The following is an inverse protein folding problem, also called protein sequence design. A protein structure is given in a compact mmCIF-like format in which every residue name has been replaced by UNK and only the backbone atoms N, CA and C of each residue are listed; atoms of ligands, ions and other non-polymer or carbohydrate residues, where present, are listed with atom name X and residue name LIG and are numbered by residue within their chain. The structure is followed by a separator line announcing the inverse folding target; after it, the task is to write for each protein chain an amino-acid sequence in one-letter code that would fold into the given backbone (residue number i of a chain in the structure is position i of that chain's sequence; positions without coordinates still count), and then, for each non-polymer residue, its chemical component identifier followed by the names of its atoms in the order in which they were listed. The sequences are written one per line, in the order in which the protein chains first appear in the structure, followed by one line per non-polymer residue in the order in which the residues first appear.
data_IF_594506740991
#
_entry.id   IF_594506740991
#
_cell.length_a   1.000
_cell.length_b   1.000
_cell.length_c   1.000
_cell.angle_alpha   90.00
_cell.angle_beta   90.00
_cell.angle_gamma   90.00
#
_symmetry.space_group_name_H-M   'P 1'
#
loop_
_entity.id
_entity.type
_entity.pdbx_description
1 polymer ?
#
# COMPACT_ATOMS: atom_id res chain seq x y z
N UNK A 1 -0.47 6.06 -3.58
CA UNK A 1 -0.12 7.79 -3.58
C UNK A 1 1.61 8.06 -2.78
N UNK A 2 2.11 7.64 -2.62
CA UNK A 2 3.43 7.35 -1.95
C UNK A 2 4.53 7.80 -3.42
N UNK A 3 4.68 6.85 -4.26
CA UNK A 3 5.62 7.24 -5.32
C UNK A 3 4.80 8.12 -6.47
N UNK A 4 3.71 8.71 -6.16
CA UNK A 4 3.07 9.77 -7.16
C UNK A 4 3.79 11.00 -6.32
N UNK A 5 3.97 11.06 -5.31
CA UNK A 5 4.37 12.25 -5.06
C UNK A 5 5.65 12.64 -5.41
N UNK A 6 6.99 11.37 -5.40
CA UNK A 6 7.80 11.36 -6.25
C UNK A 6 8.02 11.95 -7.36
N UNK A 7 7.05 11.37 -8.02
CA UNK A 7 6.78 11.62 -9.53
C UNK A 7 6.53 13.52 -9.94
N UNK A 8 5.81 13.79 -8.72
CA UNK A 8 5.28 15.44 -9.10
C UNK A 8 6.67 16.25 -8.78
N UNK A 9 7.25 15.60 -7.83
CA UNK A 9 8.18 16.60 -7.34
C UNK A 9 9.20 16.62 -8.73
N UNK A 10 9.65 15.29 -9.32
CA UNK A 10 10.72 15.44 -10.08
C UNK A 10 10.07 16.11 -11.68
N UNK A 11 8.79 16.08 -11.90
CA UNK A 11 8.35 16.79 -12.99
C UNK A 11 7.83 18.80 -12.73
N UNK A 12 7.77 18.72 -11.69
CA UNK A 12 7.82 19.97 -11.20
C UNK A 12 9.05 20.51 -10.82
N UNK A 13 10.53 19.66 -10.24
CA UNK A 13 11.66 20.44 -10.88
C UNK A 13 12.22 20.36 -11.97
N UNK A 14 11.89 19.40 -12.55
CA UNK A 14 12.67 19.24 -14.09
C UNK A 14 11.84 20.95 -14.80
N UNK A 15 10.52 21.13 -14.59
CA UNK A 15 10.13 22.07 -15.28
C UNK A 15 10.33 23.15 -15.08
N UNK A 16 10.46 23.52 -13.62
CA UNK A 16 11.12 24.74 -13.44
C UNK A 16 12.61 25.08 -13.91
N UNK A 17 13.72 23.80 -13.88
CA UNK A 17 14.76 23.80 -14.04
C UNK A 17 14.95 24.61 -15.27
N UNK A 18 14.00 24.22 -16.49
CA UNK A 18 13.98 24.17 -17.87
C UNK A 18 13.18 25.91 -18.27
N UNK A 19 12.43 26.38 -17.80
CA UNK A 19 11.76 27.66 -17.05
C UNK A 19 12.77 28.62 -17.44
N UNK A 20 13.55 28.58 -16.11
CA UNK A 20 14.85 29.36 -15.84
C UNK A 20 15.98 29.21 -17.25
N UNK A 21 16.35 28.65 -17.88
CA UNK A 21 17.14 28.20 -19.21
C UNK A 21 16.17 28.85 -19.95
N UNK A 22 15.04 29.06 -19.94
CA UNK A 22 14.62 29.86 -21.61
C UNK A 22 14.68 31.34 -21.15
N UNK A 23 14.43 31.71 -19.76
CA UNK A 23 15.11 32.92 -19.96
C UNK A 23 16.37 33.69 -19.64
N UNK A 24 17.26 33.19 -20.67
CA UNK A 24 18.50 33.10 -20.64
C UNK A 24 19.05 32.91 -21.95
N UNK A 25 19.89 33.89 -22.13
CA UNK A 25 20.18 34.46 -23.38
C UNK A 25 21.45 33.35 -23.94
N UNK A 26 22.34 33.32 -22.86
CA UNK A 26 23.01 31.66 -23.21
C UNK A 26 22.61 30.55 -21.94
N UNK A 27 22.06 29.49 -22.54
CA UNK A 27 22.48 28.38 -21.72
C UNK A 27 23.24 27.84 -21.75
N UNK A 28 23.69 26.81 -20.36
CA UNK A 28 24.09 26.29 -19.84
C UNK A 28 24.10 25.15 -18.87
N UNK A 29 24.82 23.51 -19.49
CA UNK A 29 23.81 22.22 -18.71
C UNK A 29 23.89 22.06 -17.36
N UNK A 30 25.63 23.30 -16.51
CA UNK A 30 25.79 23.52 -15.20
C UNK A 30 24.49 24.67 -14.85
N UNK A 31 23.85 25.11 -15.64
CA UNK A 31 22.18 25.77 -14.74
C UNK A 31 21.43 24.59 -14.65
N UNK A 32 21.81 24.20 -15.04
CA UNK A 32 20.27 22.78 -14.92
C UNK A 32 20.66 21.52 -13.92
N UNK A 33 22.03 21.45 -13.93
CA UNK A 33 22.38 20.09 -13.32
C UNK A 33 21.70 20.24 -11.81
N UNK A 34 21.62 21.56 -10.98
CA UNK A 34 21.02 21.38 -9.63
C UNK A 34 19.66 20.51 -9.48
N UNK A 35 18.90 21.83 -10.48
CA UNK A 35 17.45 21.14 -10.51
C UNK A 35 17.16 19.94 -10.96
N UNK A 36 17.94 19.64 -11.34
CA UNK A 36 17.69 18.14 -11.63
C UNK A 36 18.13 17.23 -11.15
N UNK A 37 18.91 17.46 -10.30
CA UNK A 37 19.42 16.56 -9.07
C UNK A 37 18.57 16.29 -7.91
N UNK A 38 17.93 17.31 -8.01
CA UNK A 38 17.20 18.26 -6.79
C UNK A 38 15.42 16.98 -6.85
N UNK A 39 15.34 16.84 -8.38
CA UNK A 39 14.16 15.82 -9.20
C UNK A 39 14.53 14.72 -8.51
N UNK A 40 15.97 14.15 -8.92
CA UNK A 40 16.06 13.11 -8.60
C UNK A 40 15.77 12.79 -7.06
N UNK A 41 15.95 13.35 -6.46
CA UNK A 41 16.37 12.80 -4.88
C UNK A 41 14.69 12.94 -4.57
N UNK A 42 13.37 13.54 -4.82
CA UNK A 42 12.01 13.73 -4.80
C UNK A 42 11.70 12.46 -4.98
N UNK A 43 12.54 11.57 -5.70
CA UNK A 43 11.68 10.38 -6.72
C UNK A 43 12.30 8.89 -5.62
N UNK A 44 13.44 9.48 -5.33
CA UNK A 44 14.26 8.20 -4.28
C UNK A 44 13.08 8.68 -3.10
N UNK A 45 13.26 9.45 -2.46
CA UNK A 45 12.08 9.91 -1.26
C UNK A 45 10.85 9.27 -1.25
N UNK A 46 9.94 8.90 -2.67
CA UNK A 46 9.09 8.78 -2.81
C UNK A 46 8.88 7.23 -2.75
N UNK A 47 9.97 6.28 -3.50
CA UNK A 47 10.20 4.85 -3.41
C UNK A 47 10.42 4.65 -1.82
N UNK A 48 11.55 5.59 -1.41
CA UNK A 48 11.84 5.21 0.47
C UNK A 48 10.75 5.10 0.91
N UNK A 49 9.41 5.99 0.91
CA UNK A 49 8.21 5.98 1.68
C UNK A 49 7.38 4.23 1.13
N UNK A 50 7.57 4.61 -0.30
CA UNK A 50 6.37 3.54 -0.56
C UNK A 50 6.70 1.92 -0.61
N UNK A 51 7.75 2.15 -0.64
CA UNK A 51 8.20 0.70 -0.34
C UNK A 51 7.90 -0.22 1.12
N UNK A 52 8.12 -0.07 2.04
CA UNK A 52 8.14 -0.19 3.62
C UNK A 52 6.47 -0.10 3.42
N UNK A 53 5.67 1.19 3.76
CA UNK A 53 4.10 0.99 3.28
C UNK A 53 3.38 0.12 2.53
N UNK A 54 3.93 -0.44 1.43
CA UNK A 54 3.55 -1.51 0.65
C UNK A 54 3.22 -2.40 1.92
N UNK A 55 5.03 -3.40 1.64
CA UNK A 55 5.22 -4.60 2.81
C UNK A 55 4.52 -4.40 4.09
N UNK A 56 4.13 -3.17 5.12
CA UNK A 56 3.55 -3.34 6.30
C UNK A 56 2.32 -3.79 6.01
N UNK A 57 1.32 -2.79 4.62
CA UNK A 57 0.04 -3.18 4.23
C UNK A 57 -0.16 -4.78 3.61
N UNK A 58 0.47 -5.53 3.09
CA UNK A 58 0.94 -6.96 2.73
C UNK A 58 1.25 -7.44 4.36
N UNK A 59 1.39 -7.32 5.00
CA UNK A 59 1.82 -8.18 6.25
C UNK A 59 0.41 -8.00 7.56
N UNK A 60 -0.22 -6.50 6.98
CA UNK A 60 -1.31 -6.74 7.73
C UNK A 60 -2.74 -7.23 7.08
N UNK A 61 -2.95 -7.32 5.45
CA UNK A 61 -4.34 -8.05 5.58
C UNK A 61 -3.38 -9.73 5.21
N UNK A 62 -2.11 -10.05 4.98
CA UNK A 62 -2.05 -11.53 5.42
C UNK A 62 -2.28 -11.97 7.06
N UNK A 63 -2.49 -10.81 8.08
CA UNK A 63 -3.14 -10.76 9.51
C UNK A 63 -4.43 -11.02 9.58
N UNK A 64 -5.28 -10.33 9.03
CA UNK A 64 -6.57 -10.24 8.51
C UNK A 64 -7.09 -11.30 8.15
N UNK A 65 -6.56 -11.90 6.84
CA UNK A 65 -7.09 -13.00 6.27
C UNK A 65 -6.50 -14.53 7.07
N UNK A 66 -5.91 -14.44 8.24
CA UNK A 66 -5.84 -15.36 8.69
C UNK A 66 -6.52 -15.19 9.71
N UNK A 67 -7.31 -14.22 10.95
CA UNK A 67 -8.27 -14.11 11.60
C UNK A 67 -9.48 -14.61 11.33
N UNK A 68 -9.90 -13.69 9.93
CA UNK A 68 -10.88 -14.33 9.14
C UNK A 68 -11.09 -15.82 9.17
N UNK A 69 -10.19 -16.67 8.37
CA UNK A 69 -10.25 -18.07 8.45
C UNK A 69 -10.31 -18.85 9.88
N UNK A 70 -9.77 -18.38 10.55
CA UNK A 70 -10.08 -18.68 12.12
C UNK A 70 -11.23 -18.53 12.49
N UNK A 71 -11.82 -16.96 12.41
CA UNK A 71 -13.06 -17.23 12.78
C UNK A 71 -14.40 -18.04 11.71
N UNK A 72 -14.19 -18.47 10.39
CA UNK A 72 -14.76 -19.31 9.67
C UNK A 72 -14.56 -20.71 10.05
N UNK A 73 -13.69 -21.07 10.54
CA UNK A 73 -13.29 -22.39 11.27
C UNK A 73 -14.30 -22.50 12.35
N UNK A 74 -14.33 -21.10 13.26
CA UNK A 74 -15.21 -21.61 14.27
C UNK A 74 -16.60 -21.82 14.17
N UNK A 75 -16.73 -20.93 13.71
CA UNK A 75 -18.51 -20.90 12.77
C UNK A 75 -18.51 -22.37 12.40
N UNK A 76 -17.97 -22.87 11.56
CA UNK A 76 -18.06 -24.45 11.32
C UNK A 76 -18.50 -25.20 12.37
N UNK A 77 -17.34 -25.00 13.14
CA UNK A 77 -17.44 -26.12 14.23
C UNK A 77 -18.51 -25.79 15.25
N UNK A 78 -18.69 -24.47 15.80
CA UNK A 78 -20.06 -23.74 16.34
C UNK A 78 -21.43 -24.73 15.70
N UNK A 79 -21.74 -24.28 14.16
CA UNK A 79 -22.75 -25.24 13.69
C UNK A 79 -22.76 -26.29 13.94
N UNK A 80 -22.01 -27.53 13.32
CA UNK A 80 -21.51 -28.60 13.63
C UNK A 80 -22.42 -29.58 14.80
N UNK A 81 -21.35 -28.32 16.20
CA UNK A 81 -22.11 -28.77 17.39
C UNK A 81 -23.64 -28.28 17.94
N UNK A 82 -23.92 -27.51 17.37
CA UNK A 82 -25.33 -27.26 17.34
C UNK A 82 -25.91 -28.24 16.50
N UNK A 83 -25.44 -28.64 15.44
CA UNK A 83 -26.27 -29.47 14.61
C UNK A 83 -26.62 -30.86 15.49
N UNK A 84 -25.45 -31.26 16.05
CA UNK A 84 -25.18 -32.39 16.58
C UNK A 84 -26.59 -32.22 18.01
N UNK A 85 -26.36 -31.43 18.87
CA UNK A 85 -27.08 -31.32 20.08
C UNK A 85 -28.56 -30.96 19.07
N UNK A 86 -29.15 -30.34 18.57
CA UNK A 86 -30.43 -30.30 18.02
C UNK A 86 -30.71 -31.68 17.93
N UNK A 87 -29.63 -32.84 17.01
CA UNK A 87 -30.47 -34.04 16.67
C UNK A 87 -30.36 -35.26 18.00
N UNK A 88 -29.50 -34.87 18.62
CA UNK A 88 -29.55 -35.72 19.89
C UNK A 88 -30.70 -35.71 20.96
N UNK A 89 -31.06 -34.57 21.13
CA UNK A 89 -32.20 -34.15 21.92
C UNK A 89 -33.33 -34.43 21.07
N UNK A 90 -33.87 -34.44 19.88
CA UNK A 90 -34.98 -34.90 19.24
C UNK A 90 -35.10 -36.37 19.21
N UNK A 91 -33.81 -37.26 19.27
CA UNK A 91 -34.01 -38.94 19.39
C UNK A 91 -34.56 -38.86 20.76
N UNK A 92 -33.93 -38.49 22.11
CA UNK A 92 -34.48 -38.28 23.47
C UNK A 92 -35.64 -38.28 23.89
N UNK A 93 -36.86 -37.51 22.86
CA UNK A 93 -37.73 -37.24 23.34
C UNK A 93 -39.21 -38.43 22.49
N UNK A 94 -38.02 -39.26 21.81
CA UNK A 94 -39.08 -40.09 21.15
C UNK A 94 -39.33 -41.91 22.08
N UNK A 95 -38.15 -41.84 22.90
CA UNK A 95 -38.34 -43.33 23.72
C UNK A 95 -39.67 -42.84 25.04
#
# INVERSE_FOLDING_TARGET
ISPYIGLFGTVWGIMHAFIALGAVKQATLQMVAPGIAEALIATAIGLFAAIPAVMAYNRLNQRVNKLELNYDNFMEEFTAILHRQAFTTSESNKG
#
